data_IF_556754351477
#
_entry.id   IF_556754351477
#
_cell.length_a   1.000
_cell.length_b   1.000
_cell.length_c   1.000
_cell.angle_alpha   90.00
_cell.angle_beta   90.00
_cell.angle_gamma   90.00
#
_symmetry.space_group_name_H-M   'P 1'
#
loop_
_entity.id
_entity.type
_entity.pdbx_description
1 polymer ?
#
# COMPACT_ATOMS: atom_id res chain seq x y z
N UNK A 1 -2.40 -18.40 20.56
CA UNK A 1 -2.87 -19.02 19.42
C UNK A 1 -4.57 -18.99 19.38
N UNK A 2 -5.28 -18.32 18.63
CA UNK A 2 -6.79 -18.59 18.40
C UNK A 2 -6.75 -19.48 17.51
N UNK A 3 -7.99 -20.58 17.79
CA UNK A 3 -8.77 -21.04 16.81
C UNK A 3 -9.68 -21.45 17.32
N UNK A 4 -10.71 -22.61 16.36
CA UNK A 4 -11.98 -23.06 16.70
C UNK A 4 -12.21 -23.72 18.15
N UNK A 5 -11.60 -23.92 19.06
CA UNK A 5 -11.18 -24.37 19.97
C UNK A 5 -11.24 -23.18 20.84
N UNK A 6 -10.89 -22.29 20.76
CA UNK A 6 -10.91 -20.93 21.43
C UNK A 6 -9.29 -20.62 21.20
N UNK A 7 -8.72 -19.44 22.37
CA UNK A 7 -7.47 -19.39 22.35
C UNK A 7 -6.72 -19.94 23.49
N UNK A 8 -5.37 -20.30 22.59
CA UNK A 8 -4.63 -20.95 23.64
C UNK A 8 -3.22 -20.63 23.87
N UNK A 9 -2.40 -21.22 24.97
CA UNK A 9 -1.16 -20.58 24.98
C UNK A 9 0.02 -21.29 24.75
N UNK A 10 1.16 -21.58 24.01
CA UNK A 10 2.20 -22.01 23.76
C UNK A 10 3.35 -21.70 25.12
N UNK A 11 3.84 -22.72 25.46
CA UNK A 11 4.89 -22.38 26.53
C UNK A 11 6.49 -23.01 25.28
N UNK A 12 7.31 -21.95 25.79
CA UNK A 12 8.41 -22.18 25.16
C UNK A 12 9.73 -21.62 25.98
N UNK A 13 10.89 -22.53 26.04
CA UNK A 13 12.18 -21.47 27.09
C UNK A 13 12.54 -20.54 26.20
N UNK A 14 12.32 -20.29 24.93
CA UNK A 14 12.66 -19.38 24.24
C UNK A 14 11.71 -19.15 22.88
N UNK A 15 11.85 -18.07 22.66
CA UNK A 15 10.20 -17.21 21.92
C UNK A 15 11.85 -16.14 20.50
N UNK A 16 11.63 -16.66 19.25
CA UNK A 16 11.99 -16.08 18.50
C UNK A 16 10.79 -15.28 17.49
N UNK A 17 11.20 -14.11 17.74
CA UNK A 17 9.98 -12.78 17.54
C UNK A 17 10.29 -12.70 15.49
N UNK A 18 9.48 -13.15 14.74
CA UNK A 18 9.29 -13.44 13.30
C UNK A 18 7.81 -12.30 12.71
N UNK A 19 7.69 -11.49 13.83
CA UNK A 19 6.31 -11.28 12.75
C UNK A 19 6.39 -10.25 12.06
N UNK A 20 7.70 -9.49 11.79
CA UNK A 20 8.06 -8.52 10.51
C UNK A 20 7.81 -7.16 11.67
N UNK A 21 6.95 -7.03 12.34
CA UNK A 21 6.81 -5.31 13.38
C UNK A 21 6.99 -5.94 14.47
N UNK A 22 7.34 -6.54 15.08
CA UNK A 22 8.08 -6.83 16.66
C UNK A 22 6.85 -7.00 17.59
N UNK A 23 5.83 -7.00 17.03
CA UNK A 23 4.85 -7.36 17.52
C UNK A 23 5.00 -8.10 19.28
N UNK A 24 5.39 -9.04 18.84
CA UNK A 24 6.00 -10.16 20.20
C UNK A 24 6.64 -9.75 21.19
N UNK A 25 7.89 -9.04 20.57
CA UNK A 25 8.64 -8.15 21.56
C UNK A 25 7.97 -6.92 22.33
N UNK A 26 7.51 -6.17 21.68
CA UNK A 26 6.96 -5.04 21.81
C UNK A 26 5.80 -5.21 23.25
N UNK A 27 4.96 -6.72 23.03
CA UNK A 27 3.67 -7.18 23.69
C UNK A 27 4.36 -7.53 25.22
N UNK A 28 5.76 -8.15 25.15
CA UNK A 28 6.61 -8.72 26.09
C UNK A 28 7.22 -7.71 27.12
N UNK A 29 7.00 -6.29 26.53
CA UNK A 29 7.46 -5.29 27.15
C UNK A 29 9.24 -4.82 26.72
N UNK A 30 9.30 -5.82 25.58
CA UNK A 30 10.88 -5.40 24.89
C UNK A 30 11.09 -4.03 24.30
N UNK A 31 12.10 -3.91 24.38
CA UNK A 31 12.40 -2.65 23.34
C UNK A 31 12.11 -2.73 21.79
N UNK A 32 11.38 -1.33 21.47
CA UNK A 32 11.33 -1.50 20.21
C UNK A 32 11.82 0.31 19.62
N UNK A 33 11.86 0.32 18.52
CA UNK A 33 12.02 1.85 17.57
C UNK A 33 11.19 1.89 16.77
N UNK A 34 10.68 3.01 16.67
CA UNK A 34 9.68 3.26 15.41
C UNK A 34 9.75 4.69 15.34
N UNK A 35 10.04 5.04 13.91
CA UNK A 35 10.32 6.05 13.63
C UNK A 35 9.06 7.12 13.46
N UNK A 36 9.00 8.58 13.03
CA UNK A 36 8.07 9.16 13.00
C UNK A 36 6.73 8.71 12.19
N UNK A 37 5.71 8.88 12.34
CA UNK A 37 4.62 8.72 11.29
C UNK A 37 4.77 9.67 9.62
N UNK A 38 5.53 10.68 9.52
CA UNK A 38 6.36 11.37 8.50
C UNK A 38 7.31 10.48 7.59
N UNK A 39 8.34 9.91 8.42
CA UNK A 39 9.54 8.68 8.03
C UNK A 39 9.13 7.54 7.91
N UNK A 40 7.82 6.95 8.47
CA UNK A 40 6.99 5.52 8.03
C UNK A 40 7.05 4.88 6.62
N UNK A 41 7.33 4.08 6.58
CA UNK A 41 6.96 3.70 4.92
C UNK A 41 5.79 4.06 4.49
N UNK A 42 5.07 4.57 3.90
CA UNK A 42 3.29 4.76 3.32
C UNK A 42 2.90 4.02 2.63
N UNK A 43 2.14 3.28 2.90
CA UNK A 43 1.27 2.43 1.99
C UNK A 43 0.94 2.76 0.89
N UNK A 44 0.50 1.93 -0.34
CA UNK A 44 0.07 2.22 -1.23
C UNK A 44 -1.08 1.23 -1.89
N UNK A 45 -2.48 1.84 -1.97
CA UNK A 45 -3.63 1.07 -2.55
C UNK A 45 -3.28 0.59 -3.99
N UNK A 46 -3.18 -0.75 -4.19
CA UNK A 46 -3.09 -1.27 -5.38
C UNK A 46 -4.13 -2.19 -6.08
N UNK A 47 -3.47 -1.84 -7.36
CA UNK A 47 -5.49 -2.16 -8.01
C UNK A 47 -4.72 -2.70 -9.56
N UNK A 48 -6.24 -3.22 -9.59
CA UNK A 48 -5.97 -3.70 -11.49
C UNK A 48 -7.13 -2.88 -12.33
N UNK A 49 -6.51 -2.37 -13.45
CA UNK A 49 -7.09 -2.00 -14.57
C UNK A 49 -7.49 -2.70 -15.23
N UNK A 50 -8.36 -2.82 -15.99
CA UNK A 50 -8.84 -3.80 -17.57
C UNK A 50 -9.18 -2.21 -18.32
N UNK A 51 -9.30 -2.83 -19.92
CA UNK A 51 -9.91 -2.50 -21.06
C UNK A 51 -8.35 -1.62 -21.57
N UNK A 52 -7.20 -1.99 -21.05
CA UNK A 52 -6.27 -1.33 -21.55
C UNK A 52 -5.32 -1.89 -22.96
N UNK A 53 -5.15 -1.12 -24.06
CA UNK A 53 -4.33 -1.53 -24.88
C UNK A 53 -2.85 -1.41 -24.40
N UNK A 54 -2.37 -3.12 -24.24
CA UNK A 54 -1.18 -3.06 -23.15
C UNK A 54 -0.25 -2.97 -24.26
N UNK A 55 -0.46 -3.04 -25.89
CA UNK A 55 1.05 -2.36 -26.57
C UNK A 55 1.40 -1.38 -26.70
N UNK A 56 0.20 -0.56 -26.53
CA UNK A 56 0.58 1.09 -26.42
C UNK A 56 0.72 1.26 -24.90
N UNK A 57 0.32 1.02 -24.22
CA UNK A 57 0.83 1.13 -22.79
C UNK A 57 2.28 1.51 -22.83
N UNK A 58 2.76 -0.25 -22.89
CA UNK A 58 4.22 -0.18 -22.45
C UNK A 58 5.17 0.48 -23.71
N UNK A 59 4.64 1.31 -24.71
CA UNK A 59 5.71 1.96 -25.53
C UNK A 59 5.63 3.36 -24.82
N UNK A 60 4.55 3.68 -23.92
CA UNK A 60 4.71 5.46 -23.41
C UNK A 60 5.87 5.11 -22.08
N UNK A 61 6.60 6.24 -22.76
CA UNK A 61 7.78 6.87 -21.53
C UNK A 61 7.41 7.02 -20.36
N UNK A 62 7.83 6.43 -19.29
CA UNK A 62 7.81 6.81 -17.90
C UNK A 62 7.56 9.04 -17.12
N UNK A 63 8.48 9.23 -17.88
CA UNK A 63 8.34 10.46 -18.30
C UNK A 63 7.07 10.89 -19.03
N UNK A 64 6.51 10.60 -20.19
CA UNK A 64 4.84 10.88 -21.07
C UNK A 64 3.63 10.90 -19.43
N UNK A 65 4.12 9.33 -18.98
CA UNK A 65 3.03 9.20 -18.16
C UNK A 65 3.00 9.88 -16.81
N UNK A 66 4.07 10.56 -16.30
CA UNK A 66 4.29 11.24 -15.30
C UNK A 66 3.59 13.35 -15.82
N UNK A 67 3.86 13.28 -17.04
CA UNK A 67 3.15 14.82 -17.30
C UNK A 67 2.18 14.39 -17.94
N UNK A 68 1.37 13.07 -17.77
CA UNK A 68 -0.31 13.10 -18.57
C UNK A 68 -1.16 12.86 -16.90
N UNK A 69 -0.14 12.31 -16.01
CA UNK A 69 -1.20 12.74 -14.42
C UNK A 69 -1.11 13.99 -14.17
N UNK A 70 0.46 14.69 -14.38
CA UNK A 70 0.18 16.22 -13.75
C UNK A 70 -0.59 16.91 -14.25
N UNK A 71 -0.74 17.02 -15.59
CA UNK A 71 -1.84 17.99 -16.70
C UNK A 71 -2.98 17.18 -16.19
N UNK A 72 -3.39 16.24 -15.89
CA UNK A 72 -4.50 15.62 -14.98
C UNK A 72 -4.94 16.02 -14.13
N UNK A 73 -4.14 15.72 -12.89
CA UNK A 73 -4.01 16.87 -11.55
C UNK A 73 -4.15 18.55 -11.91
N UNK A 74 -3.60 19.17 -13.12
CA UNK A 74 -3.67 20.63 -12.93
C UNK A 74 -5.20 21.16 -13.32
N UNK A 75 -5.91 20.10 -14.17
CA UNK A 75 -7.52 20.32 -14.64
C UNK A 75 -8.43 20.20 -13.69
N UNK A 76 -7.52 19.85 -12.64
CA UNK A 76 -8.59 19.74 -11.37
C UNK A 76 -10.06 19.09 -11.15
N UNK A 77 -10.27 17.94 -12.35
CA UNK A 77 -10.76 16.82 -12.77
C UNK A 77 -9.86 15.76 -11.73
N UNK A 78 -8.87 15.44 -11.75
CA UNK A 78 -8.71 14.64 -10.80
C UNK A 78 -7.54 14.97 -9.61
N UNK A 79 -7.11 13.89 -8.62
CA UNK A 79 -6.58 14.40 -7.54
C UNK A 79 -5.88 13.30 -6.33
N UNK A 80 -4.70 13.66 -7.67
CA UNK A 80 -3.21 12.61 -7.18
C UNK A 80 -2.29 13.07 -6.19
N UNK A 81 -2.12 12.22 -5.18
CA UNK A 81 -0.78 12.53 -4.05
C UNK A 81 0.16 11.91 -4.45
N UNK A 82 0.39 11.43 -6.11
CA UNK A 82 1.55 11.14 -6.59
C UNK A 82 2.24 10.99 -7.75
N UNK A 83 2.46 11.79 -9.15
CA UNK A 83 2.95 11.66 -10.42
C UNK A 83 4.04 10.95 -10.92
N UNK A 84 4.22 10.26 -9.85
CA UNK A 84 5.24 8.63 -9.70
C UNK A 84 5.12 7.57 -9.37
N UNK A 85 5.08 6.44 -10.76
CA UNK A 85 4.23 5.27 -10.08
C UNK A 85 4.38 4.40 -11.64
N UNK A 86 4.08 3.20 -11.53
CA UNK A 86 4.15 2.33 -12.53
C UNK A 86 3.00 1.54 -12.31
N UNK A 87 2.91 0.97 -14.05
CA UNK A 87 2.04 0.08 -13.96
C UNK A 87 2.74 -1.15 -14.61
N UNK A 88 1.86 -2.34 -14.05
CA UNK A 88 2.81 -3.73 -14.95
C UNK A 88 1.42 -4.64 -15.71
N UNK A 89 1.71 -4.66 -16.93
CA UNK A 89 0.82 -6.04 -17.77
C UNK A 89 0.98 -6.88 -17.03
N UNK A 90 -0.51 -7.40 -16.56
CA UNK A 90 -0.94 -8.89 -15.90
C UNK A 90 -2.18 -9.69 -16.78
N UNK A 91 -1.66 -10.95 -16.91
CA UNK A 91 -2.81 -12.05 -17.24
C UNK A 91 -4.45 -12.06 -16.85
N UNK A 92 -5.46 -11.80 -17.60
CA UNK A 92 -5.51 -12.22 -18.68
C UNK A 92 -5.09 -10.55 -19.61
N UNK A 93 -4.73 -10.86 -20.74
CA UNK A 93 -4.40 -9.57 -21.39
C UNK A 93 -5.26 -8.71 -21.72
N UNK A 94 -5.20 -7.39 -22.20
CA UNK A 94 -5.95 -6.13 -21.33
C UNK A 94 -5.90 -5.63 -19.82
N UNK A 95 -4.94 -6.07 -19.36
CA UNK A 95 -5.23 -5.82 -18.12
C UNK A 95 -3.64 -5.61 -17.57
N UNK A 96 -4.01 -4.01 -16.26
CA UNK A 96 -2.90 -3.74 -15.92
C UNK A 96 -2.28 -3.30 -14.24
N UNK A 97 -1.88 -3.79 -13.38
CA UNK A 97 -1.64 -3.30 -12.13
C UNK A 97 -0.60 -2.47 -11.87
N UNK A 98 -1.68 -1.53 -11.27
CA UNK A 98 -1.84 -0.17 -10.54
C UNK A 98 -0.72 0.03 -9.51
N UNK A 99 0.45 0.49 -9.60
CA UNK A 99 1.40 1.47 -7.99
C UNK A 99 1.17 2.65 -8.23
N UNK A 100 0.52 3.19 -8.42
CA UNK A 100 0.37 4.69 -8.44
C UNK A 100 -0.29 5.93 -7.38
N UNK A 101 -0.55 4.85 -6.27
CA UNK A 101 -0.91 5.52 -5.19
C UNK A 101 -0.22 5.34 -4.20
N UNK A 102 -0.34 6.87 -3.30
CA UNK A 102 0.43 6.95 -1.91
C UNK A 102 -0.26 7.82 -0.58
N UNK A 103 -0.14 6.76 0.35
CA UNK A 103 -0.97 7.34 1.79
C UNK A 103 0.20 7.71 2.96
N UNK A 104 0.90 9.18 3.02
CA UNK A 104 1.50 9.35 3.78
C UNK A 104 1.14 9.46 5.01
N UNK A 105 1.83 9.47 6.04
CA UNK A 105 1.65 9.33 7.75
C UNK A 105 0.55 8.37 8.22
N UNK A 106 0.73 7.15 8.00
CA UNK A 106 0.06 6.15 8.41
C UNK A 106 0.68 5.83 8.89
N UNK A 107 0.51 4.91 10.63
CA UNK A 107 1.04 3.90 11.89
C UNK A 107 0.64 2.31 10.85
N UNK A 108 1.84 1.93 10.03
CA UNK A 108 1.64 0.33 10.14
C UNK A 108 0.79 -0.78 11.24
N UNK A 109 1.15 -0.13 12.47
CA UNK A 109 0.68 -1.24 13.08
C UNK A 109 -0.37 -0.35 13.98
N UNK A 110 -1.04 0.44 13.59
CA UNK A 110 -2.51 0.89 13.73
C UNK A 110 -3.62 0.10 12.63
N UNK A 111 -4.46 -0.49 13.32
CA UNK A 111 -5.33 -1.27 12.36
C UNK A 111 -6.01 -0.21 12.15
N UNK A 112 -6.54 1.15 12.80
CA UNK A 112 -7.56 2.41 12.20
C UNK A 112 -6.34 2.86 11.30
N UNK A 113 -5.33 3.28 11.44
CA UNK A 113 -4.57 4.07 10.43
C UNK A 113 -4.48 3.36 9.53
N UNK A 114 -4.22 2.45 9.10
CA UNK A 114 -4.69 1.11 8.28
C UNK A 114 -5.93 1.28 7.15
N UNK A 115 -7.03 1.31 8.25
CA UNK A 115 -8.43 1.03 7.43
C UNK A 115 -8.62 2.67 6.67
N UNK A 116 -8.31 3.95 7.85
CA UNK A 116 -7.95 5.11 7.16
C UNK A 116 -7.48 5.33 5.79
N UNK A 117 -6.05 4.31 5.77
CA UNK A 117 -5.56 4.16 4.58
C UNK A 117 -6.19 3.91 3.32
N UNK A 118 -6.29 2.55 3.87
CA UNK A 118 -7.09 2.13 2.43
C UNK A 118 -8.43 2.72 1.62
N UNK A 119 -9.64 3.12 2.71
CA UNK A 119 -10.32 4.20 2.18
C UNK A 119 -9.90 5.06 1.51
N UNK A 120 -8.83 6.05 2.05
CA UNK A 120 -8.10 7.23 1.05
C UNK A 120 -7.77 6.33 -0.07
N UNK A 121 -6.97 5.66 -0.16
CA UNK A 121 -6.61 4.89 -1.28
C UNK A 121 -8.02 4.44 -2.13
N UNK A 122 -8.95 4.49 -1.60
CA UNK A 122 -10.01 3.90 -2.38
C UNK A 122 -10.94 5.07 -3.44
N UNK A 123 -10.78 6.48 -2.68
CA UNK A 123 -11.39 8.25 -2.83
C UNK A 123 -10.48 7.96 -4.09
N UNK A 124 -8.79 7.96 -4.23
CA UNK A 124 -7.94 8.15 -4.95
C UNK A 124 -8.14 7.07 -6.51
N UNK A 125 -9.02 6.23 -6.44
CA UNK A 125 -8.98 5.24 -7.48
C UNK A 125 -10.74 5.75 -8.14
N UNK A 126 -11.26 5.85 -6.93
CA UNK A 126 -12.89 5.76 -7.37
C UNK A 126 -13.50 7.43 -8.06
N UNK A 127 -12.65 8.62 -7.87
CA UNK A 127 -12.40 9.80 -8.37
C UNK A 127 -11.92 10.14 -10.23
#
# INVERSE_FOLDING_TARGET
VENKAGRWAILARVVIDSSGDADVVARAGGEVEQSSVEELQAPSLVFTMAGVDIERAVQVPQAEISRLLRAASESGEFHFNRFSGGFSPVPPAGKVHMNITRITRVDGTDPEDLTRAYLEGRRQVEA
#
